data_IF_621870622080
#
_entry.id   IF_621870622080
#
_cell.length_a   1.000
_cell.length_b   1.000
_cell.length_c   1.000
_cell.angle_alpha   90.00
_cell.angle_beta   90.00
_cell.angle_gamma   90.00
#
_symmetry.space_group_name_H-M   'P 1'
#
loop_
_entity.id
_entity.type
_entity.pdbx_description
1 polymer ?
#
# COMPACT_ATOMS: atom_id res chain seq x y z
N UNK A 1 24.88 13.89 15.66
CA UNK A 1 26.32 13.56 15.31
C UNK A 1 26.90 14.22 14.34
N UNK A 2 27.91 15.52 15.04
CA UNK A 2 28.79 15.88 13.99
C UNK A 2 28.98 15.23 12.76
N UNK A 3 29.64 15.34 11.37
CA UNK A 3 30.23 14.92 10.84
C UNK A 3 31.78 14.08 11.04
N UNK A 4 31.57 12.58 11.05
CA UNK A 4 32.42 11.78 11.37
C UNK A 4 33.69 12.41 10.37
N UNK A 5 34.05 12.91 8.98
CA UNK A 5 34.46 13.03 8.04
C UNK A 5 34.71 14.36 8.24
N UNK A 6 35.97 14.93 7.55
CA UNK A 6 36.27 15.92 6.70
C UNK A 6 36.09 16.17 5.22
N UNK A 7 35.99 17.58 5.02
CA UNK A 7 35.29 17.74 3.24
C UNK A 7 35.98 16.93 2.54
N UNK A 8 37.36 16.37 2.38
CA UNK A 8 37.75 16.30 1.32
C UNK A 8 37.56 14.49 1.52
N UNK A 9 37.55 13.99 2.51
CA UNK A 9 36.88 12.42 2.43
C UNK A 9 35.60 12.33 2.29
N UNK A 10 34.61 13.51 2.90
CA UNK A 10 33.24 13.30 2.55
C UNK A 10 33.03 13.32 1.15
N UNK A 11 33.91 14.03 0.44
CA UNK A 11 33.40 14.75 -1.01
C UNK A 11 33.82 13.29 -1.83
N UNK A 12 34.81 12.75 -1.68
CA UNK A 12 35.62 11.12 -1.72
C UNK A 12 34.53 10.27 -1.13
N UNK A 13 33.86 10.12 -0.55
CA UNK A 13 33.61 9.25 0.17
C UNK A 13 31.95 9.49 -1.09
N UNK A 14 31.32 10.33 -1.23
CA UNK A 14 30.12 11.04 -2.09
C UNK A 14 30.33 10.39 -3.27
N UNK A 15 31.73 10.84 -4.16
CA UNK A 15 31.72 10.29 -5.44
C UNK A 15 31.99 9.11 -5.82
N UNK A 16 32.21 8.03 -4.66
CA UNK A 16 31.78 6.54 -4.92
C UNK A 16 30.68 5.85 -5.14
N UNK A 17 30.00 7.05 -3.96
CA UNK A 17 27.90 6.53 -4.30
C UNK A 17 27.46 6.82 -5.85
N UNK A 18 27.93 4.97 -6.30
CA UNK A 18 26.76 5.20 -7.61
C UNK A 18 25.56 5.04 -7.68
N UNK A 19 24.94 5.82 -9.03
CA UNK A 19 23.50 5.95 -8.99
C UNK A 19 22.82 4.58 -9.60
N UNK A 20 23.76 3.72 -9.72
CA UNK A 20 23.42 2.34 -10.38
C UNK A 20 24.31 1.02 -10.22
N UNK A 21 23.88 0.42 -10.52
CA UNK A 21 24.68 -0.96 -10.21
C UNK A 21 25.38 -1.36 -8.83
N UNK A 22 24.49 -0.61 -8.19
CA UNK A 22 24.71 -0.70 -6.61
C UNK A 22 24.97 -2.25 -6.20
N UNK A 23 25.64 -2.61 -4.70
CA UNK A 23 25.45 -3.53 -4.51
C UNK A 23 24.43 -4.67 -4.38
N UNK A 24 23.11 -4.29 -3.56
CA UNK A 24 21.76 -4.14 -3.31
C UNK A 24 21.15 -4.59 -4.76
N UNK A 25 21.62 -4.17 -6.04
CA UNK A 25 20.58 -4.31 -7.19
C UNK A 25 21.82 -5.47 -7.92
N UNK A 26 23.09 -5.76 -7.76
CA UNK A 26 24.11 -6.67 -8.19
C UNK A 26 23.39 -8.31 -7.40
N UNK A 27 22.90 -7.98 -6.25
CA UNK A 27 22.73 -9.27 -5.63
C UNK A 27 21.28 -9.54 -6.52
N UNK A 28 20.34 -8.92 -5.68
CA UNK A 28 19.17 -9.32 -6.92
C UNK A 28 19.06 -9.88 -8.04
N UNK A 29 19.94 -9.37 -8.86
CA UNK A 29 20.22 -9.80 -10.47
C UNK A 29 20.80 -10.92 -10.75
N UNK A 30 21.61 -11.20 -9.93
CA UNK A 30 22.39 -12.66 -9.43
C UNK A 30 21.42 -13.86 -9.59
N UNK A 31 20.63 -13.92 -8.42
CA UNK A 31 19.87 -14.41 -7.41
C UNK A 31 18.68 -14.75 -8.51
N UNK A 32 18.08 -13.77 -9.63
CA UNK A 32 16.80 -14.03 -10.31
C UNK A 32 17.52 -14.30 -11.46
N UNK A 33 18.87 -14.09 -12.21
CA UNK A 33 19.62 -14.44 -13.23
C UNK A 33 19.95 -16.35 -13.27
N UNK A 34 19.92 -16.86 -11.63
CA UNK A 34 20.33 -17.93 -11.47
C UNK A 34 19.53 -18.53 -11.92
N UNK A 35 17.73 -17.92 -11.27
CA UNK A 35 16.81 -18.83 -10.96
C UNK A 35 16.18 -18.86 -12.80
N UNK A 36 16.78 -18.50 -13.91
CA UNK A 36 16.32 -18.62 -15.18
C UNK A 36 15.38 -17.07 -15.32
N UNK A 37 15.51 -16.36 -14.74
CA UNK A 37 14.49 -15.11 -15.05
C UNK A 37 15.05 -14.11 -15.74
N UNK A 38 14.61 -13.39 -16.59
CA UNK A 38 15.05 -12.37 -18.07
C UNK A 38 14.54 -11.02 -17.60
N UNK A 39 15.23 -10.30 -17.58
CA UNK A 39 14.99 -9.24 -17.42
C UNK A 39 15.50 -7.87 -18.03
N UNK A 40 14.96 -6.43 -18.13
CA UNK A 40 15.28 -5.54 -18.20
C UNK A 40 16.11 -4.38 -17.19
N UNK A 41 17.28 -3.61 -17.72
CA UNK A 41 17.65 -3.11 -16.52
C UNK A 41 17.39 -1.61 -16.98
N UNK A 42 16.55 -0.77 -15.48
CA UNK A 42 16.62 0.87 -15.69
C UNK A 42 15.64 1.10 -16.79
N UNK A 43 14.81 1.01 -16.94
CA UNK A 43 14.09 1.37 -18.27
C UNK A 43 13.69 2.43 -17.99
N UNK A 44 14.08 3.30 -19.05
CA UNK A 44 13.80 5.14 -18.68
C UNK A 44 12.88 5.74 -19.62
N UNK A 45 11.67 4.46 -20.03
CA UNK A 45 10.85 4.50 -20.60
C UNK A 45 9.12 3.99 -19.59
N UNK A 46 9.80 4.24 -18.46
CA UNK A 46 8.92 3.50 -17.04
C UNK A 46 8.57 4.44 -16.41
N UNK A 47 7.67 4.88 -15.61
CA UNK A 47 7.66 6.18 -14.29
C UNK A 47 8.74 5.42 -13.30
N UNK A 48 9.46 6.37 -12.68
CA UNK A 48 10.72 6.17 -11.63
C UNK A 48 12.19 5.38 -12.03
N UNK A 49 11.89 4.83 -13.43
CA UNK A 49 13.01 3.95 -14.03
C UNK A 49 13.60 2.51 -13.05
N UNK A 50 12.57 2.01 -13.16
CA UNK A 50 13.22 0.96 -11.92
C UNK A 50 14.28 0.00 -12.50
N UNK A 51 14.81 -0.39 -11.51
CA UNK A 51 16.07 -1.22 -11.26
C UNK A 51 16.03 -2.33 -12.25
N UNK A 52 14.48 -3.35 -12.45
CA UNK A 52 14.74 -3.80 -12.67
C UNK A 52 13.41 -5.01 -13.27
N UNK A 53 13.09 -4.72 -14.70
CA UNK A 53 12.34 -4.85 -14.97
C UNK A 53 12.00 -6.46 -15.68
N UNK A 54 10.83 -7.22 -15.41
CA UNK A 54 10.40 -8.59 -15.88
C UNK A 54 9.01 -8.55 -17.10
N UNK A 55 9.29 -7.97 -17.84
CA UNK A 55 8.32 -7.94 -19.00
C UNK A 55 7.06 -8.69 -19.05
N UNK A 56 7.68 -10.20 -18.43
CA UNK A 56 6.83 -11.68 -18.64
C UNK A 56 6.04 -11.47 -17.24
N UNK A 57 6.29 -11.36 -16.65
CA UNK A 57 5.64 -11.09 -15.48
C UNK A 57 4.90 -9.77 -15.18
N UNK A 58 4.83 -8.64 -15.65
CA UNK A 58 4.39 -7.59 -15.77
C UNK A 58 4.89 -7.29 -14.49
N UNK A 59 5.85 -7.33 -14.02
CA UNK A 59 6.48 -6.89 -12.69
C UNK A 59 7.86 -5.91 -13.00
N UNK A 60 8.03 -4.80 -11.61
CA UNK A 60 9.04 -4.16 -11.93
C UNK A 60 9.83 -3.88 -10.22
N UNK A 61 10.65 -3.92 -10.39
CA UNK A 61 11.65 -4.27 -8.65
C UNK A 61 12.52 -2.68 -8.62
N UNK A 62 12.13 -2.04 -7.50
CA UNK A 62 13.15 -1.27 -6.79
C UNK A 62 13.88 -1.74 -6.19
N UNK A 63 15.08 -1.75 -6.07
CA UNK A 63 15.76 -1.96 -5.14
C UNK A 63 16.49 0.13 -4.35
N UNK A 64 16.00 -0.37 -2.81
CA UNK A 64 16.15 1.41 -2.17
C UNK A 64 16.89 0.97 -1.25
N UNK A 65 18.16 2.15 -1.14
CA UNK A 65 18.78 2.71 -0.08
C UNK A 65 18.38 3.10 0.81
N UNK A 66 17.73 2.65 1.94
CA UNK A 66 17.41 3.49 3.53
C UNK A 66 17.74 4.43 3.66
N UNK A 67 18.62 5.23 3.58
CA UNK A 67 19.21 6.03 3.63
C UNK A 67 18.63 7.36 2.39
N UNK A 68 18.74 7.58 1.00
CA UNK A 68 18.06 7.73 0.27
C UNK A 68 16.57 7.82 -0.32
N UNK A 69 16.00 7.00 0.23
CA UNK A 69 14.11 7.22 0.03
C UNK A 69 13.46 6.85 1.70
N UNK A 70 14.17 7.17 2.59
CA UNK A 70 13.85 7.15 4.10
C UNK A 70 13.01 6.46 4.23
N UNK A 71 13.49 4.83 4.67
CA UNK A 71 12.98 4.11 5.01
C UNK A 71 12.66 4.21 6.88
N UNK A 72 11.30 4.56 7.03
CA UNK A 72 11.26 4.65 8.50
C UNK A 72 11.36 3.59 9.08
N UNK A 73 11.45 3.55 10.61
CA UNK A 73 11.95 2.71 11.24
C UNK A 73 12.87 1.64 11.33
N UNK A 74 13.73 2.10 10.13
CA UNK A 74 15.11 1.47 10.14
C UNK A 74 16.16 1.84 10.47
N UNK A 75 17.25 1.09 11.11
CA UNK A 75 18.45 1.29 11.94
C UNK A 75 19.18 2.47 11.10
N UNK A 76 19.27 2.21 9.69
CA UNK A 76 20.19 2.54 8.50
C UNK A 76 19.49 3.88 7.93
N UNK A 77 18.55 4.37 8.71
CA UNK A 77 17.94 6.00 8.29
C UNK A 77 18.24 6.16 9.49
N UNK A 78 18.38 7.96 9.31
CA UNK A 78 18.39 8.84 10.35
C UNK A 78 18.67 9.99 9.67
N UNK A 79 17.50 10.84 10.31
CA UNK A 79 17.59 12.32 9.69
C UNK A 79 19.25 12.90 9.81
N UNK A 80 19.41 13.56 8.81
CA UNK A 80 20.60 14.65 8.54
C UNK A 80 21.02 15.66 9.45
N UNK A 81 21.73 15.72 10.85
CA UNK A 81 22.09 16.55 11.47
C UNK A 81 22.35 17.61 10.99
N UNK A 82 23.77 17.12 10.15
CA UNK A 82 24.72 17.95 9.39
C UNK A 82 24.21 18.67 7.71
N UNK A 83 23.86 19.84 7.38
CA UNK A 83 23.11 20.33 6.19
C UNK A 83 21.97 19.74 5.87
N UNK A 84 21.01 19.83 7.20
CA UNK A 84 19.62 19.57 6.72
C UNK A 84 18.86 20.14 6.48
N UNK A 85 19.32 21.56 6.10
CA UNK A 85 18.60 22.32 4.93
C UNK A 85 18.62 21.65 3.94
N UNK A 86 19.74 21.44 3.27
CA UNK A 86 19.63 20.69 1.74
C UNK A 86 18.98 18.92 1.86
N UNK A 87 19.55 18.50 3.19
CA UNK A 87 19.14 17.14 2.89
C UNK A 87 17.99 16.67 3.10
N UNK A 88 17.12 16.88 4.30
CA UNK A 88 15.78 17.09 3.88
C UNK A 88 14.72 17.14 3.15
N UNK A 89 15.12 18.18 2.30
CA UNK A 89 14.19 18.63 1.75
C UNK A 89 14.49 17.57 0.09
N UNK A 90 15.83 17.26 -0.20
CA UNK A 90 16.59 16.20 -1.21
C UNK A 90 15.41 14.84 -1.11
N UNK A 91 15.95 14.54 0.12
CA UNK A 91 15.12 13.03 0.91
C UNK A 91 13.43 12.97 0.76
N UNK A 92 13.05 14.24 1.22
CA UNK A 92 11.99 13.78 0.59
C UNK A 92 11.21 14.31 -0.68
N UNK A 93 11.89 14.89 -1.30
CA UNK A 93 11.41 14.70 -3.01
C UNK A 93 11.86 13.39 -3.58
N UNK A 94 12.74 12.92 -2.81
CA UNK A 94 12.89 11.25 -3.17
C UNK A 94 11.43 10.21 -3.13
N UNK A 95 11.20 10.40 -1.90
CA UNK A 95 9.64 9.94 -1.56
C UNK A 95 8.63 10.20 -2.15
N UNK A 96 8.72 11.34 -2.35
CA UNK A 96 7.84 11.74 -3.56
C UNK A 96 7.48 11.31 -4.57
N UNK A 97 8.68 11.30 -5.43
CA UNK A 97 8.94 10.89 -6.86
C UNK A 97 8.27 9.25 -6.71
N UNK A 98 8.93 8.18 -5.69
CA UNK A 98 8.94 7.26 -5.48
C UNK A 98 7.40 7.01 -5.78
N UNK A 99 6.77 7.52 -4.72
CA UNK A 99 5.34 7.35 -4.31
C UNK A 99 4.29 7.55 -5.74
N UNK A 100 4.68 8.69 -6.45
CA UNK A 100 4.18 8.84 -7.79
C UNK A 100 4.52 7.73 -9.05
N UNK A 101 6.21 7.15 -8.61
CA UNK A 101 6.27 6.34 -9.84
C UNK A 101 5.35 5.29 -9.54
N UNK A 102 5.56 4.65 -8.18
CA UNK A 102 4.88 3.50 -7.64
C UNK A 102 3.02 3.30 -8.57
N UNK A 103 2.74 4.13 -8.26
CA UNK A 103 1.07 5.06 -8.52
C UNK A 103 0.82 4.73 -10.21
N UNK A 104 1.90 5.63 -10.80
CA UNK A 104 1.75 5.33 -12.39
C UNK A 104 2.09 3.70 -12.71
N UNK A 105 3.04 3.20 -12.23
CA UNK A 105 3.80 2.04 -12.41
C UNK A 105 2.15 0.61 -12.21
N UNK A 106 1.42 1.09 -11.22
CA UNK A 106 0.11 0.64 -10.90
C UNK A 106 -0.78 0.30 -11.49
N UNK A 107 -1.25 1.55 -11.95
CA UNK A 107 -1.90 2.03 -12.87
C UNK A 107 -2.30 1.62 -13.87
N UNK A 108 -0.31 1.46 -14.72
CA UNK A 108 -0.40 0.82 -15.67
C UNK A 108 -0.30 -0.68 -15.90
N UNK A 109 -1.05 -1.26 -14.76
CA UNK A 109 -1.13 -3.11 -14.54
C UNK A 109 0.47 -3.65 -13.87
N UNK A 110 1.33 -2.84 -13.88
CA UNK A 110 2.56 -3.44 -13.32
C UNK A 110 2.71 -3.93 -11.67
N UNK A 111 2.94 -5.00 -11.27
CA UNK A 111 3.49 -5.55 -10.29
C UNK A 111 4.61 -4.82 -9.49
N UNK A 112 4.91 -3.61 -8.75
CA UNK A 112 5.83 -3.04 -8.06
C UNK A 112 6.11 -3.55 -6.91
N UNK A 113 7.89 -3.93 -6.76
CA UNK A 113 8.15 -4.30 -5.50
C UNK A 113 9.01 -3.58 -5.60
N UNK A 114 9.69 -3.21 -4.26
CA UNK A 114 10.40 -2.63 -3.24
C UNK A 114 11.43 -3.68 -2.28
N UNK A 115 12.42 -3.41 -2.83
CA UNK A 115 13.85 -4.38 -1.92
C UNK A 115 14.70 -2.92 -1.24
N UNK A 116 14.59 -3.33 0.01
CA UNK A 116 15.44 -2.40 0.98
C UNK A 116 16.96 -2.74 1.09
N UNK A 117 17.40 -2.25 0.98
CA UNK A 117 19.03 -2.25 1.32
C UNK A 117 18.61 -2.86 2.84
N UNK A 118 18.42 -2.62 3.58
CA UNK A 118 18.65 -3.23 4.84
C UNK A 118 18.02 -4.80 4.79
N UNK A 119 16.92 -5.10 3.70
CA UNK A 119 16.95 -6.59 3.21
C UNK A 119 17.77 -7.40 3.05
N UNK A 120 18.82 -6.68 2.19
CA UNK A 120 19.58 -7.59 1.33
C UNK A 120 20.95 -8.14 2.60
N UNK A 121 20.66 -7.51 3.96
CA UNK A 121 22.01 -7.75 4.47
C UNK A 121 21.92 -9.06 4.87
N UNK A 122 23.07 -9.94 5.30
CA UNK A 122 23.62 -11.67 5.82
C UNK A 122 22.25 -12.31 6.03
N UNK A 123 21.85 -11.56 7.30
CA UNK A 123 20.82 -12.22 8.27
C UNK A 123 19.33 -11.98 7.38
N UNK A 124 18.93 -11.09 6.49
CA UNK A 124 17.52 -11.32 5.94
C UNK A 124 17.69 -11.28 4.39
N UNK A 125 18.61 -11.82 3.92
CA UNK A 125 19.09 -12.11 2.58
C UNK A 125 17.90 -12.55 1.81
N UNK A 126 18.45 -14.36 2.62
CA UNK A 126 18.39 -15.51 1.70
C UNK A 126 16.39 -15.44 2.30
N UNK A 127 15.68 -14.78 2.86
CA UNK A 127 14.43 -15.18 3.05
C UNK A 127 13.49 -13.86 1.90
N UNK A 128 14.36 -12.55 2.24
CA UNK A 128 13.58 -11.87 1.00
C UNK A 128 13.98 -12.32 -0.12
N UNK A 129 15.06 -12.94 -1.22
CA UNK A 129 15.32 -13.71 -1.64
C UNK A 129 14.36 -14.64 -2.36
N UNK A 130 14.21 -15.18 -1.70
CA UNK A 130 12.88 -16.29 -1.74
C UNK A 130 11.51 -15.76 -1.93
N UNK A 131 11.27 -14.24 -0.86
CA UNK A 131 10.12 -14.11 -0.90
C UNK A 131 9.48 -13.16 -2.13
N UNK A 132 11.04 -12.62 -2.56
CA UNK A 132 10.86 -11.79 -4.21
C UNK A 132 10.70 -12.78 -4.71
N UNK A 133 10.66 -14.03 -4.93
CA UNK A 133 10.48 -14.82 -6.25
C UNK A 133 8.89 -15.32 -6.26
N UNK A 134 8.55 -15.51 -5.23
CA UNK A 134 6.82 -15.97 -5.07
C UNK A 134 6.54 -14.57 -4.90
N UNK A 135 7.16 -13.22 -4.61
CA UNK A 135 5.85 -12.15 -5.57
C UNK A 135 5.67 -11.63 -6.70
N UNK A 136 7.28 -12.44 -7.28
CA UNK A 136 7.70 -12.08 -8.95
C UNK A 136 6.32 -12.81 -9.80
N UNK A 137 6.19 -14.43 -9.38
CA UNK A 137 5.65 -15.51 -10.15
C UNK A 137 3.99 -14.92 -9.72
N UNK A 138 3.93 -14.82 -8.57
CA UNK A 138 2.32 -14.48 -8.38
C UNK A 138 1.96 -13.35 -8.73
N UNK A 139 0.97 -13.10 -9.60
CA UNK A 139 0.32 -11.39 -9.64
C UNK A 139 -0.27 -11.02 -8.22
N UNK A 140 0.41 -10.20 -7.38
CA UNK A 140 -0.06 -9.90 -6.45
C UNK A 140 -1.36 -9.56 -6.19
N UNK A 141 -1.61 -10.38 -5.39
CA UNK A 141 -3.12 -10.43 -5.17
C UNK A 141 -3.70 -9.03 -4.85
N UNK A 142 -2.66 -8.11 -4.26
CA UNK A 142 -2.94 -6.68 -4.35
C UNK A 142 -3.68 -6.01 -5.61
N UNK A 143 -2.34 -6.14 -6.84
CA UNK A 143 -2.23 -5.56 -7.91
C UNK A 143 -4.06 -5.67 -9.01
N UNK A 144 -4.18 -7.42 -8.35
CA UNK A 144 -5.60 -7.71 -8.98
C UNK A 144 -6.67 -7.48 -8.22
N UNK A 145 -6.99 -7.13 -7.11
CA UNK A 145 -7.90 -6.30 -6.37
C UNK A 145 -7.78 -4.97 -6.66
N UNK A 146 -6.76 -3.98 -6.31
CA UNK A 146 -6.98 -2.72 -6.93
C UNK A 146 -7.06 -2.64 -8.37
N UNK A 147 -6.90 -3.35 -9.32
CA UNK A 147 -7.60 -3.38 -10.79
C UNK A 147 -9.09 -3.49 -10.72
N UNK A 148 -9.97 -4.58 -10.27
CA UNK A 148 -11.15 -5.12 -10.05
C UNK A 148 -12.00 -3.71 -9.15
N UNK A 149 -10.92 -3.30 -8.08
CA UNK A 149 -11.96 -2.46 -7.19
C UNK A 149 -11.91 -0.77 -8.35
N UNK A 150 -10.69 -0.75 -9.15
CA UNK A 150 -10.50 0.94 -10.08
C UNK A 150 -11.68 0.77 -11.07
N UNK A 151 -11.83 -0.94 -11.15
CA UNK A 151 -12.97 -1.12 -12.75
C UNK A 151 -13.74 -0.32 -11.61
N UNK A 152 -14.41 -1.43 -10.65
CA UNK A 152 -15.85 -0.46 -9.99
C UNK A 152 -15.76 0.58 -9.68
N UNK A 153 -15.41 1.17 -8.65
CA UNK A 153 -14.90 2.77 -8.49
C UNK A 153 -15.17 3.43 -9.97
N UNK A 154 -15.04 3.33 -11.21
CA UNK A 154 -14.62 4.16 -11.82
C UNK A 154 -15.64 4.38 -12.62
N UNK A 155 -16.77 2.64 -12.63
CA UNK A 155 -18.03 2.78 -12.92
C UNK A 155 -19.12 3.41 -11.69
N UNK A 156 -18.47 3.39 -10.42
CA UNK A 156 -19.41 3.77 -9.58
C UNK A 156 -19.00 5.45 -9.91
N UNK A 157 -18.49 6.04 -10.09
CA UNK A 157 -18.23 7.41 -10.41
C UNK A 157 -18.35 8.17 -11.60
N UNK A 158 -19.08 7.20 -12.43
CA UNK A 158 -19.04 7.57 -13.81
C UNK A 158 -20.58 7.87 -13.79
N UNK A 159 -21.10 6.70 -13.34
CA UNK A 159 -23.08 6.41 -13.37
C UNK A 159 -23.36 7.11 -11.89
N UNK A 160 -22.87 7.42 -11.14
CA UNK A 160 -22.98 7.76 -9.47
C UNK A 160 -23.11 9.34 -9.40
N UNK A 161 -23.12 10.52 -10.66
CA UNK A 161 -23.05 11.42 -11.13
C UNK A 161 -24.12 12.33 -9.99
N UNK A 162 -25.30 12.06 -10.72
CA UNK A 162 -26.08 12.77 -9.86
C UNK A 162 -26.71 12.58 -8.38
N UNK A 163 -26.35 11.49 -7.82
CA UNK A 163 -26.86 10.83 -6.76
C UNK A 163 -25.34 11.88 -6.04
N UNK A 164 -24.35 11.63 -6.50
CA UNK A 164 -22.78 13.02 -5.47
C UNK A 164 -23.30 14.20 -5.57
N UNK A 165 -23.71 14.45 -6.68
CA UNK A 165 -24.11 16.13 -6.89
C UNK A 165 -25.23 16.31 -5.88
N UNK A 166 -26.22 16.11 -5.88
CA UNK A 166 -27.56 15.61 -4.54
C UNK A 166 -27.34 15.75 -3.20
N UNK A 167 -25.85 15.44 -2.65
CA UNK A 167 -25.46 14.88 -1.66
C UNK A 167 -26.30 14.24 -0.40
N UNK A 168 -26.29 12.68 -1.27
CA UNK A 168 -27.20 12.00 -0.53
C UNK A 168 -26.62 11.54 0.61
N UNK A 169 -27.26 10.47 1.66
CA UNK A 169 -26.17 10.17 2.59
C UNK A 169 -25.23 8.97 2.19
N UNK A 170 -23.68 9.20 2.76
CA UNK A 170 -22.83 8.11 2.99
C UNK A 170 -22.90 6.60 2.37
N UNK A 171 -23.60 6.88 3.55
CA UNK A 171 -24.29 4.87 3.44
C UNK A 171 -25.22 4.50 1.81
N UNK A 172 -26.03 5.34 1.26
CA UNK A 172 -26.57 4.95 -0.50
C UNK A 172 -25.29 5.52 -1.02
N UNK A 173 -24.23 6.24 -0.69
CA UNK A 173 -22.93 6.26 -2.03
C UNK A 173 -22.06 4.48 -2.13
N UNK A 174 -22.09 4.21 -0.26
CA UNK A 174 -21.35 3.06 -0.15
C UNK A 174 -22.01 2.04 -0.98
N UNK A 175 -23.39 1.85 -0.71
CA UNK A 175 -24.10 1.10 -1.42
C UNK A 175 -24.16 0.84 -2.85
N UNK A 176 -24.14 2.28 -3.73
CA UNK A 176 -23.70 2.19 -5.01
C UNK A 176 -22.61 1.40 -5.63
N UNK A 177 -21.46 2.03 -4.47
CA UNK A 177 -20.04 1.53 -4.70
C UNK A 177 -20.26 -0.51 -4.57
N UNK A 178 -20.63 -0.37 -3.50
CA UNK A 178 -20.74 -1.87 -3.41
C UNK A 178 -21.38 -2.76 -4.66
N UNK A 179 -22.20 -2.19 -4.84
CA UNK A 179 -23.29 -2.88 -6.49
C UNK A 179 -22.17 -3.30 -7.11
N UNK A 180 -21.41 -1.80 -7.91
CA UNK A 180 -20.26 -2.11 -8.75
C UNK A 180 -19.19 -2.77 -8.67
N UNK A 181 -18.98 -2.54 -7.45
CA UNK A 181 -18.10 -3.93 -6.90
C UNK A 181 -18.57 -5.40 -6.32
N UNK A 182 -19.46 -5.49 -6.54
CA UNK A 182 -20.42 -6.49 -6.48
C UNK A 182 -19.71 -7.54 -7.79
N UNK A 183 -20.26 -6.72 -8.56
CA UNK A 183 -20.48 -6.71 -10.23
C UNK A 183 -18.79 -7.61 -10.73
N UNK A 184 -17.65 -6.61 -10.34
CA UNK A 184 -16.53 -6.80 -10.44
C UNK A 184 -16.02 -8.24 -10.17
N UNK A 185 -16.30 -8.79 -8.49
CA UNK A 185 -16.07 -9.15 -8.01
C UNK A 185 -16.34 -10.30 -8.70
N UNK A 186 -17.57 -10.56 -9.37
CA UNK A 186 -18.58 -12.11 -9.68
C UNK A 186 -18.09 -12.06 -11.26
N UNK A 187 -17.22 -11.20 -11.51
CA UNK A 187 -16.69 -11.47 -12.89
C UNK A 187 -14.66 -11.64 -12.72
N UNK A 188 -14.58 -11.93 -11.32
CA UNK A 188 -12.88 -11.86 -11.06
C UNK A 188 -13.13 -13.46 -10.59
N UNK A 189 -11.98 -14.13 -10.27
CA UNK A 189 -11.28 -15.62 -9.68
C UNK A 189 -11.97 -15.33 -8.11
N UNK A 190 -12.53 -14.37 -7.56
CA UNK A 190 -12.83 -13.97 -6.59
C UNK A 190 -14.86 -14.45 -6.49
N UNK A 191 -14.97 -14.92 -7.24
CA UNK A 191 -17.06 -14.90 -7.79
C UNK A 191 -17.13 -15.63 -6.21
N UNK A 192 -16.79 -16.42 -5.45
CA UNK A 192 -17.43 -16.61 -4.41
C UNK A 192 -17.33 -15.88 -3.09
N UNK A 193 -16.69 -14.78 -3.07
CA UNK A 193 -16.44 -13.42 -2.29
C UNK A 193 -17.99 -12.98 -2.37
N UNK A 194 -17.95 -12.22 -1.22
CA UNK A 194 -19.26 -11.15 -0.80
C UNK A 194 -18.71 -9.92 -0.53
N UNK A 195 -19.43 -9.02 -1.26
CA UNK A 195 -19.23 -7.52 -0.89
C UNK A 195 -20.51 -7.09 -0.39
N UNK A 196 -20.01 -6.91 1.29
CA UNK A 196 -21.34 -6.37 2.05
C UNK A 196 -20.59 -4.88 2.78
N UNK A 197 -21.83 -4.43 3.08
CA UNK A 197 -22.34 -2.88 3.71
C UNK A 197 -22.24 -2.61 4.73
N UNK A 198 -21.45 -2.05 6.18
CA UNK A 198 -21.85 -1.62 7.10
C UNK A 198 -22.07 -3.17 7.72
N UNK A 199 -20.63 -4.04 7.35
CA UNK A 199 -20.69 -5.46 7.86
C UNK A 199 -20.05 -5.53 9.20
N UNK A 200 -21.18 -5.51 10.24
CA UNK A 200 -20.81 -5.94 11.94
C UNK A 200 -20.28 -7.08 12.37
N UNK A 201 -19.16 -7.37 12.09
CA UNK A 201 -18.64 -8.90 12.20
C UNK A 201 -18.89 -9.25 13.53
N UNK A 202 -19.51 -10.49 14.07
CA UNK A 202 -19.55 -10.42 15.66
C UNK A 202 -20.64 -9.79 16.72
N UNK A 203 -22.03 -9.48 16.09
CA UNK A 203 -22.88 -8.78 16.72
C UNK A 203 -22.28 -7.76 17.71
N UNK A 204 -21.52 -6.50 17.35
CA UNK A 204 -21.18 -5.70 17.84
C UNK A 204 -19.81 -5.42 18.44
N UNK A 205 -19.76 -7.16 19.20
CA UNK A 205 -18.57 -7.07 20.29
C UNK A 205 -16.98 -7.08 19.88
N UNK A 206 -16.86 -6.89 18.93
CA UNK A 206 -15.13 -6.72 18.25
C UNK A 206 -14.43 -5.59 18.11
N UNK A 207 -14.06 -5.25 18.65
CA UNK A 207 -12.64 -3.99 19.08
C UNK A 207 -11.98 -4.18 19.00
N UNK A 208 -11.04 -3.69 18.43
CA UNK A 208 -9.11 -4.01 18.35
C UNK A 208 -8.50 -3.15 18.97
N UNK A 209 -7.69 -3.73 19.85
CA UNK A 209 -6.48 -2.56 20.03
C UNK A 209 -4.95 -2.40 19.26
N UNK A 210 -4.89 -0.90 19.30
CA UNK A 210 -4.02 -1.22 18.66
C UNK A 210 -2.62 -0.21 19.49
N UNK A 211 -1.09 -0.95 19.59
CA UNK A 211 -0.43 -0.36 20.14
C UNK A 211 -0.13 0.00 21.38
N UNK A 212 1.55 0.58 22.19
CA UNK A 212 0.96 0.77 24.02
C UNK A 212 0.10 1.78 24.39
N UNK A 213 -0.89 2.24 23.44
CA UNK A 213 -1.03 3.17 23.78
C UNK A 213 -2.88 2.74 23.76
N UNK A 214 -3.27 1.63 23.90
CA UNK A 214 -4.46 0.46 23.65
C UNK A 214 -5.72 1.35 23.25
N UNK A 215 -5.73 2.43 21.97
CA UNK A 215 -6.51 2.54 21.19
C UNK A 215 -7.69 1.60 20.65
N UNK A 216 -8.64 1.74 21.09
CA UNK A 216 -9.77 1.16 20.63
C UNK A 216 -10.29 1.39 19.12
N UNK A 217 -9.93 0.16 18.39
CA UNK A 217 -10.44 0.62 16.72
C UNK A 217 -11.65 -0.26 16.85
N UNK A 218 -13.28 0.77 15.81
CA UNK A 218 -14.22 -0.67 15.52
C UNK A 218 -13.36 -0.92 14.21
N UNK A 219 -14.27 -1.96 13.90
CA UNK A 219 -14.09 -3.08 12.95
C UNK A 219 -14.94 -2.65 11.64
N UNK A 220 -16.07 -2.44 11.98
CA UNK A 220 -17.09 -2.01 10.85
C UNK A 220 -16.21 -0.88 10.01
N UNK A 221 -15.97 -1.52 8.60
CA UNK A 221 -16.06 -0.33 7.41
C UNK A 221 -17.28 -0.38 7.30
N UNK A 222 -16.89 0.84 6.39
CA UNK A 222 -18.24 1.44 4.95
C UNK A 222 -18.76 -0.07 4.12
N UNK A 223 -17.49 -1.04 3.22
CA UNK A 223 -18.01 -1.97 2.62
C UNK A 223 -16.62 -2.96 2.84
N UNK A 224 -16.80 -3.96 2.71
CA UNK A 224 -16.03 -5.27 2.86
C UNK A 224 -16.09 -5.97 1.40
N UNK A 225 -14.90 -6.88 1.40
CA UNK A 225 -15.40 -8.19 0.29
C UNK A 225 -14.31 -9.19 0.86
N UNK A 226 -15.01 -10.36 1.40
CA UNK A 226 -14.70 -11.26 2.18
C UNK A 226 -15.76 -12.59 2.16
N UNK A 227 -14.78 -14.06 2.07
CA UNK A 227 -15.51 -15.11 1.99
C UNK A 227 -16.32 -15.22 3.38
N UNK A 228 -16.47 -14.87 4.61
CA UNK A 228 -17.58 -14.71 5.66
C UNK A 228 -17.11 -15.90 5.70
N UNK A 229 -15.70 -16.31 6.07
CA UNK A 229 -15.05 -17.51 6.97
C UNK A 229 -14.44 -18.89 5.69
N UNK A 230 -15.28 -18.78 4.61
CA UNK A 230 -15.32 -20.14 4.02
C UNK A 230 -13.93 -19.96 3.31
N UNK A 231 -12.86 -19.47 3.06
CA UNK A 231 -11.61 -19.50 2.83
C UNK A 231 -10.56 -19.07 3.70
N UNK A 232 -10.26 -20.20 4.58
CA UNK A 232 -9.41 -20.00 5.83
C UNK A 232 -8.31 -18.71 5.60
N UNK A 233 -7.17 -19.21 4.28
CA UNK A 233 -6.27 -18.81 4.03
C UNK A 233 -6.45 -16.91 3.77
N UNK A 234 -7.12 -16.94 3.17
CA UNK A 234 -7.15 -15.62 2.28
C UNK A 234 -9.03 -14.90 2.74
N UNK A 235 -9.71 -14.99 4.42
CA UNK A 235 -10.87 -14.42 3.91
C UNK A 235 -11.07 -13.28 3.70
N UNK A 236 -9.95 -12.06 4.00
CA UNK A 236 -10.15 -10.36 3.77
C UNK A 236 -9.69 -10.31 2.53
N UNK A 237 -10.33 -9.73 1.90
CA UNK A 237 -10.07 -9.18 0.66
C UNK A 237 -9.36 -7.74 0.48
N UNK A 238 -10.68 -6.83 0.40
CA UNK A 238 -11.08 -5.60 0.74
C UNK A 238 -11.96 -4.97 1.65
N UNK A 239 -11.10 -3.85 2.21
CA UNK A 239 -12.04 -3.25 3.47
C UNK A 239 -11.89 -1.60 2.84
N UNK A 240 -12.78 -1.11 2.41
CA UNK A 240 -13.17 0.47 2.04
C UNK A 240 -13.94 0.74 3.18
N UNK A 241 -13.08 2.94 3.18
CA UNK A 241 -14.16 3.73 3.98
C UNK A 241 -14.05 4.86 3.08
N UNK A 242 -15.59 5.47 3.27
CA UNK A 242 -15.61 6.74 2.53
C UNK A 242 -16.48 7.93 3.44
N UNK A 243 -15.99 9.13 3.25
CA UNK A 243 -16.47 9.68 4.01
C UNK A 243 -16.69 11.38 2.77
N UNK A 244 -17.58 12.25 3.46
CA UNK A 244 -17.44 13.59 2.48
C UNK A 244 -16.85 14.42 2.82
N UNK A 245 -16.08 15.30 2.49
CA UNK A 245 -14.95 16.27 2.43
C UNK A 245 -15.85 16.95 3.59
N UNK A 246 -16.75 17.55 3.70
CA UNK A 246 -17.36 18.22 4.96
C UNK A 246 -17.02 17.51 6.24
N UNK A 247 -16.92 16.55 6.13
CA UNK A 247 -16.86 15.98 7.99
C UNK A 247 -15.73 15.97 8.94
N UNK A 248 -15.83 16.11 10.19
CA UNK A 248 -14.74 16.46 10.47
C UNK A 248 -13.22 15.66 10.81
N UNK A 249 -12.27 16.15 10.50
CA UNK A 249 -10.87 15.61 10.77
C UNK A 249 -10.32 14.74 11.09
N UNK A 250 -11.05 14.12 12.41
CA UNK A 250 -11.03 13.47 13.48
C UNK A 250 -11.39 12.39 13.02
N UNK A 251 -12.81 12.39 12.16
CA UNK A 251 -13.45 11.22 11.65
C UNK A 251 -12.73 10.34 10.26
N UNK A 252 -12.04 11.36 9.63
CA UNK A 252 -11.67 11.09 8.73
C UNK A 252 -10.10 10.31 8.97
N UNK A 253 -9.31 10.75 10.43
CA UNK A 253 -7.80 10.11 10.18
C UNK A 253 -8.50 9.02 11.08
N UNK A 254 -9.40 8.86 12.02
CA UNK A 254 -10.00 7.55 12.28
C UNK A 254 -10.20 6.49 11.43
N UNK A 255 -10.83 6.57 10.24
CA UNK A 255 -11.08 5.92 9.49
C UNK A 255 -9.35 5.42 8.57
N UNK A 256 -8.35 6.40 8.21
CA UNK A 256 -7.47 5.92 8.17
C UNK A 256 -6.28 4.99 8.69
N UNK A 257 -6.53 5.24 10.30
CA UNK A 257 -5.63 4.54 11.24
C UNK A 257 -6.44 3.34 10.86
N UNK A 258 -7.98 3.11 10.93
CA UNK A 258 -8.76 1.52 11.01
C UNK A 258 -7.97 1.21 9.67
N UNK A 259 -7.87 1.60 8.40
CA UNK A 259 -6.64 1.09 7.47
C UNK A 259 -5.90 0.61 7.72
N UNK A 260 -4.76 0.79 8.25
CA UNK A 260 -3.62 0.82 8.70
C UNK A 260 -3.81 -0.62 9.59
N UNK A 261 -4.74 -0.31 10.19
CA UNK A 261 -4.57 -1.84 11.10
C UNK A 261 -5.01 -2.61 10.64
N UNK A 262 -6.33 -3.09 9.62
CA UNK A 262 -6.62 -4.22 8.97
C UNK A 262 -5.80 -4.24 7.70
N UNK A 263 -4.89 -3.45 7.38
CA UNK A 263 -4.14 -3.77 6.20
C UNK A 263 -2.74 -4.73 6.31
N UNK A 264 -2.26 -4.63 8.06
CA UNK A 264 -1.40 -5.57 8.51
C UNK A 264 -1.43 -6.98 8.16
N UNK A 265 -0.34 -7.46 7.93
CA UNK A 265 -0.31 -9.10 7.79
C UNK A 265 0.18 -10.00 8.62
N UNK A 266 0.44 -9.21 10.25
CA UNK A 266 0.77 -10.08 11.26
C UNK A 266 0.03 -9.61 12.56
N UNK A 267 -0.36 -10.85 13.35
CA UNK A 267 -1.73 -10.11 14.82
C UNK A 267 -0.55 -9.75 15.92
N UNK A 268 0.92 -9.44 15.25
CA UNK A 268 1.65 -8.66 16.73
C UNK A 268 1.18 -7.04 16.77
N UNK A 269 0.60 -7.15 18.09
CA UNK A 269 0.11 -5.83 18.47
C UNK A 269 -1.58 -5.77 18.08
N UNK A 270 -2.29 -6.74 17.54
CA UNK A 270 -3.33 -6.55 17.37
C UNK A 270 -4.29 -7.65 18.13
N UNK A 271 -4.95 -6.81 19.15
CA UNK A 271 -5.56 -7.49 20.55
C UNK A 271 -7.03 -7.76 20.27
N UNK A 272 -7.86 -8.58 20.52
CA UNK A 272 -9.64 -7.71 20.70
C UNK A 272 -9.65 -7.20 22.35
N UNK A 273 -10.52 -6.77 21.73
CA UNK A 273 -11.22 -5.77 23.29
C UNK A 273 -11.31 -6.86 24.15
N UNK A 274 -12.24 -7.88 24.32
CA UNK A 274 -12.04 -9.19 25.03
C UNK A 274 -10.96 -9.81 25.71
N UNK A 275 -9.64 -9.88 25.35
CA UNK A 275 -8.71 -10.29 25.33
C UNK A 275 -8.33 -12.07 25.35
N UNK A 276 -9.63 -12.49 24.89
CA UNK A 276 -10.01 -14.42 24.57
C UNK A 276 -10.16 -14.49 23.81
N UNK A 277 -10.66 -13.48 22.45
CA UNK A 277 -10.53 -14.28 20.99
C UNK A 277 -9.61 -13.75 20.19
N UNK A 278 -8.98 -14.67 19.79
CA UNK A 278 -7.65 -14.36 18.94
C UNK A 278 -8.09 -12.96 17.29
N UNK A 279 -7.85 -11.76 17.08
CA UNK A 279 -8.64 -11.55 15.87
C UNK A 279 -8.64 -12.09 14.40
N UNK A 280 -8.21 -13.50 14.62
CA UNK A 280 -8.19 -14.34 13.25
C UNK A 280 -8.54 -13.88 12.53
N UNK A 281 -9.94 -13.54 12.21
CA UNK A 281 -10.57 -12.93 11.18
C UNK A 281 -10.69 -11.18 10.82
N UNK A 282 -9.72 -10.44 11.84
CA UNK A 282 -10.74 -9.15 12.08
C UNK A 282 -9.38 -8.00 10.91
N UNK A 283 -7.87 -8.92 10.57
CA UNK A 283 -6.84 -8.25 9.86
C UNK A 283 -6.48 -8.76 8.50
N UNK A 284 -5.46 -8.53 8.11
CA UNK A 284 -5.12 -9.41 6.72
C UNK A 284 -5.92 -9.33 5.68
N UNK A 285 -6.42 -7.67 5.33
CA UNK A 285 -7.46 -7.30 4.45
C UNK A 285 -6.17 -6.79 3.51
N UNK A 286 -5.97 -7.53 1.99
CA UNK A 286 -5.03 -7.68 1.11
C UNK A 286 -4.76 -5.83 0.59
N UNK A 287 -5.73 -5.35 0.82
CA UNK A 287 -6.50 -3.56 -0.06
C UNK A 287 -7.29 -3.15 0.48
N UNK A 288 -7.14 -1.93 1.40
CA UNK A 288 -7.71 -0.74 2.24
C UNK A 288 -7.54 0.20 1.17
N UNK A 289 -8.85 0.81 1.15
CA UNK A 289 -9.44 2.51 0.21
C UNK A 289 -10.04 2.77 0.94
N UNK A 290 -9.24 4.13 1.26
CA UNK A 290 -9.78 5.34 1.48
C UNK A 290 -10.68 6.08 0.55
N UNK A 291 -12.16 6.68 0.58
CA UNK A 291 -12.27 7.37 -0.39
C UNK A 291 -13.20 8.86 0.38
N UNK A 292 -12.57 9.78 -0.13
CA UNK A 292 -13.28 11.21 0.31
C UNK A 292 -13.91 12.07 -0.70
N UNK A 293 -14.77 11.96 -0.55
CA UNK A 293 -15.93 12.62 -1.98
C UNK A 293 -16.00 14.26 -1.25
N UNK A 294 -16.11 15.13 -2.04
CA UNK A 294 -16.20 16.33 -2.63
C UNK A 294 -17.31 17.03 -3.41
N UNK A 295 -19.00 16.97 -2.69
CA UNK A 295 -19.89 16.85 -4.12
C UNK A 295 -19.72 18.11 -4.34
N UNK A 296 -19.71 19.16 -3.55
CA UNK A 296 -19.42 20.77 -4.25
C UNK A 296 -18.03 20.95 -5.50
N UNK A 297 -17.54 20.36 -5.42
CA UNK A 297 -16.40 20.20 -6.03
C UNK A 297 -16.10 19.50 -7.38
N UNK A 298 -17.70 18.08 -6.78
CA UNK A 298 -17.14 16.63 -7.71
C UNK A 298 -15.94 16.41 -7.90
N UNK A 299 -15.48 16.03 -6.81
CA UNK A 299 -13.70 15.62 -7.01
C UNK A 299 -13.87 14.40 -5.99
N UNK A 300 -13.48 13.37 -6.05
CA UNK A 300 -12.66 12.19 -5.04
C UNK A 300 -11.25 12.28 -4.93
N UNK A 301 -10.95 12.18 -3.43
CA UNK A 301 -9.83 11.68 -3.37
C UNK A 301 -9.72 10.57 -2.91
N UNK A 302 -8.76 9.52 -3.18
CA UNK A 302 -8.49 7.89 -3.45
C UNK A 302 -7.43 7.60 -2.55
N UNK A 303 -7.65 6.92 -1.36
CA UNK A 303 -6.03 6.65 -0.91
C UNK A 303 -5.65 5.24 -0.35
N UNK A 304 -4.82 4.40 -0.97
CA UNK A 304 -4.99 2.80 -0.94
C UNK A 304 -3.76 2.47 -0.33
N UNK A 305 -4.07 1.50 0.83
CA UNK A 305 -3.95 0.88 1.52
C UNK A 305 -3.26 -0.70 1.55
N UNK A 306 -1.92 -1.14 2.08
CA UNK A 306 -1.28 -2.29 1.86
C UNK A 306 -0.77 -2.54 2.67
N UNK A 307 -0.37 -3.69 3.30
CA UNK A 307 0.49 -4.00 4.14
C UNK A 307 0.69 -2.94 5.64
N UNK A 308 -0.31 -2.25 5.61
CA UNK A 308 -0.65 -1.07 7.31
C UNK A 308 -0.12 -0.28 6.93
N UNK A 309 0.43 0.28 5.30
CA UNK A 309 0.23 1.74 5.38
C UNK A 309 -0.04 2.18 3.95
N UNK A 310 -0.47 3.59 3.86
CA UNK A 310 -0.95 4.16 2.96
C UNK A 310 0.46 4.08 1.85
N UNK A 311 0.39 3.57 0.80
CA UNK A 311 0.89 3.35 -0.26
C UNK A 311 0.59 4.24 -1.53
N UNK A 312 -0.06 4.99 -2.05
CA UNK A 312 -0.12 6.18 -2.71
C UNK A 312 -1.73 6.32 -3.01
N UNK A 313 -2.16 7.95 -2.96
CA UNK A 313 -3.37 8.37 -3.72
C UNK A 313 -3.35 8.98 -4.59
N UNK A 314 -4.94 9.25 -5.04
CA UNK A 314 -5.28 10.36 -6.45
C UNK A 314 -6.53 10.73 -6.21
N UNK A 315 -6.31 11.76 -7.08
CA UNK A 315 -7.94 12.53 -7.09
C UNK A 315 -8.59 12.68 -8.17
N UNK A 316 -9.58 12.37 -8.68
CA UNK A 316 -10.59 12.22 -9.72
C UNK A 316 -11.28 13.68 -9.59
N UNK A 317 -11.23 14.77 -10.44
CA UNK A 317 -11.88 15.63 -10.99
C UNK A 317 -12.95 15.69 -11.93
N UNK A 318 -13.76 16.08 -12.03
CA UNK A 318 -14.61 16.03 -13.63
C UNK A 318 -15.12 17.05 -13.54
#
# INVERSE_FOLDING_TARGET
MPDMFDPVKRSEIMSHIRSKNTKGEIIVRKYLHRLGFRFRLHVSNLPGKPDIVLPKYKCVIFVHGCFWHAHQGCKYYRDPKTNSEYWIPKIQRNVERDRRAVQELCSMGWNVIVIWECELKKDKREETLVNLVESIKNKSLFNELFLIFNQAFIKFWTNSEDLIRSDISERNLCGNLAFELRDAIRQSRFADYYVDVEYNRNNGKLKTLMDEYMKVIPITCDVIVHSRGEVVIKDNLVAVEMKKSNQPKKEKEDDRIRLEALTKQSYDNVWSFDGHTLPEHVCGYTLGVYIEINPKKFSARVEYYYNGRCIFSRVLNK
#
